data_IF_964522230310
#
_entry.id   IF_964522230310
#
_cell.length_a   1.000
_cell.length_b   1.000
_cell.length_c   1.000
_cell.angle_alpha   90.00
_cell.angle_beta   90.00
_cell.angle_gamma   90.00
#
_symmetry.space_group_name_H-M   'P 1'
#
loop_
_entity.id
_entity.type
_entity.pdbx_description
1 polymer ?
#
# COMPACT_ATOMS: atom_id res chain seq x y z
N UNK A 1 -21.84 23.73 -0.24
CA UNK A 1 -21.23 22.16 -0.62
C UNK A 1 -21.58 20.94 -0.65
N UNK A 2 -22.58 20.89 -1.28
CA UNK A 2 -23.48 19.23 -1.62
C UNK A 2 -22.18 18.56 -1.28
N UNK A 3 -22.81 17.55 -0.14
CA UNK A 3 -21.76 15.76 0.19
C UNK A 3 -21.20 15.14 -1.49
N UNK A 4 -21.84 15.81 -2.72
CA UNK A 4 -21.28 14.89 -3.92
C UNK A 4 -20.53 15.63 -4.56
N UNK A 5 -20.27 17.34 -4.43
CA UNK A 5 -19.29 18.56 -4.90
C UNK A 5 -17.63 17.66 -4.01
N UNK A 6 -17.98 17.66 -3.03
CA UNK A 6 -16.55 17.09 -1.97
C UNK A 6 -16.50 15.64 -2.52
N UNK A 7 -17.23 14.65 -2.71
CA UNK A 7 -16.25 13.53 -3.44
C UNK A 7 -15.75 13.81 -4.72
N UNK A 8 -15.97 14.61 -5.83
CA UNK A 8 -15.59 14.85 -6.63
C UNK A 8 -14.51 15.22 -7.17
N UNK A 9 -14.10 16.96 -5.81
CA UNK A 9 -12.86 17.05 -5.52
C UNK A 9 -12.04 16.04 -5.20
N UNK A 10 -12.43 15.08 -4.53
CA UNK A 10 -11.65 14.26 -3.82
C UNK A 10 -11.06 13.20 -4.87
N UNK A 11 -12.30 12.77 -5.81
CA UNK A 11 -11.82 12.18 -7.00
C UNK A 11 -10.41 12.39 -7.81
N UNK A 12 -11.13 14.20 -8.07
CA UNK A 12 -10.27 14.82 -8.87
C UNK A 12 -8.55 15.07 -8.54
N UNK A 13 -8.57 15.31 -7.24
CA UNK A 13 -7.10 15.05 -6.45
C UNK A 13 -6.34 14.28 -6.79
N UNK A 14 -6.98 12.65 -6.48
CA UNK A 14 -6.28 11.50 -6.72
C UNK A 14 -6.36 11.00 -8.24
N UNK A 15 -6.76 11.71 -9.10
CA UNK A 15 -6.40 12.00 -10.41
C UNK A 15 -5.25 12.39 -10.87
N UNK A 16 -5.27 13.28 -10.56
CA UNK A 16 -4.28 14.14 -10.27
C UNK A 16 -2.49 13.39 -9.70
N UNK A 17 -3.19 13.18 -8.66
CA UNK A 17 -1.97 12.34 -7.58
C UNK A 17 -1.54 10.94 -8.81
N UNK A 18 -2.64 10.37 -9.32
CA UNK A 18 -1.94 9.05 -10.07
C UNK A 18 -1.32 9.64 -11.55
N UNK A 19 -1.89 10.88 -11.98
CA UNK A 19 -1.15 11.49 -13.00
C UNK A 19 0.32 12.18 -12.84
N UNK A 20 0.83 12.83 -11.84
CA UNK A 20 1.70 13.05 -11.28
C UNK A 20 2.96 11.68 -10.76
N UNK A 21 2.32 10.95 -10.09
CA UNK A 21 3.06 9.35 -9.88
C UNK A 21 3.38 8.59 -11.08
N UNK A 22 3.13 8.67 -12.79
CA UNK A 22 2.88 8.22 -13.63
C UNK A 22 1.98 7.03 -13.98
N UNK A 23 1.05 6.89 -13.20
CA UNK A 23 0.34 5.72 -12.93
C UNK A 23 -0.45 5.71 -14.15
N UNK A 24 -1.33 6.80 -14.41
CA UNK A 24 -1.90 7.08 -15.99
C UNK A 24 -0.96 8.13 -16.47
N UNK A 25 -1.39 8.14 -18.39
CA UNK A 25 -0.90 8.93 -19.56
C UNK A 25 -1.62 10.02 -19.03
N UNK A 26 -1.25 11.34 -19.44
CA UNK A 26 -1.36 12.35 -19.68
C UNK A 26 -2.72 12.43 -20.68
N UNK A 27 -3.21 11.49 -21.33
CA UNK A 27 -4.25 11.41 -22.30
C UNK A 27 -5.43 10.77 -21.20
N UNK A 28 -5.32 10.12 -20.63
CA UNK A 28 -6.37 9.17 -19.70
C UNK A 28 -6.41 10.47 -18.42
N UNK A 29 -4.84 10.88 -17.98
CA UNK A 29 -5.62 11.94 -16.95
C UNK A 29 -6.79 13.09 -17.49
N UNK A 30 -6.75 13.74 -18.82
CA UNK A 30 -7.43 14.81 -19.44
C UNK A 30 -8.86 14.45 -19.17
N UNK A 31 -9.02 13.11 -19.89
CA UNK A 31 -10.29 12.78 -19.64
C UNK A 31 -11.20 12.50 -18.75
N UNK A 32 -10.27 11.76 -17.62
CA UNK A 32 -10.81 11.66 -16.27
C UNK A 32 -10.58 13.16 -15.73
N UNK A 33 -10.54 13.88 -16.00
CA UNK A 33 -10.40 15.45 -15.23
C UNK A 33 -11.65 16.04 -15.89
N UNK A 34 -11.40 16.51 -17.45
CA UNK A 34 -12.67 16.47 -17.88
C UNK A 34 -13.97 16.24 -17.41
N UNK A 35 -14.10 14.75 -17.02
CA UNK A 35 -15.23 14.05 -16.88
C UNK A 35 -16.16 14.50 -15.48
N UNK A 36 -15.14 14.75 -14.54
CA UNK A 36 -15.20 15.09 -13.40
C UNK A 36 -15.58 16.57 -13.29
N UNK A 37 -15.03 17.11 -14.01
CA UNK A 37 -15.27 18.73 -13.86
C UNK A 37 -16.43 19.22 -14.44
N UNK A 38 -16.71 18.14 -15.48
CA UNK A 38 -18.50 18.32 -15.85
C UNK A 38 -19.23 18.04 -15.12
N UNK A 39 -19.19 17.23 -14.33
CA UNK A 39 -19.93 16.31 -13.31
C UNK A 39 -19.95 17.03 -11.76
N UNK A 40 -18.81 18.28 -11.77
CA UNK A 40 -18.94 19.19 -10.61
C UNK A 40 -19.36 20.82 -11.17
N UNK A 41 -19.99 20.94 -12.17
CA UNK A 41 -20.64 21.72 -12.88
C UNK A 41 -21.89 21.92 -13.07
N UNK A 42 -22.45 20.59 -13.11
CA UNK A 42 -23.75 19.99 -13.08
C UNK A 42 -24.05 20.25 -11.47
N UNK A 43 -23.51 19.64 -10.70
CA UNK A 43 -23.38 19.71 -9.34
C UNK A 43 -24.34 20.84 -8.64
N UNK A 44 -23.03 21.83 -9.23
CA UNK A 44 -23.36 23.30 -9.19
C UNK A 44 -24.48 23.78 -9.53
N UNK A 45 -24.79 23.26 -10.59
CA UNK A 45 -25.82 24.03 -11.52
C UNK A 45 -27.32 23.31 -10.61
N UNK A 46 -27.22 22.06 -9.81
CA UNK A 46 -28.14 21.68 -9.08
C UNK A 46 -28.53 22.40 -7.47
N UNK A 47 -27.50 22.94 -7.14
CA UNK A 47 -27.45 23.26 -5.62
C UNK A 47 -27.98 25.53 -6.31
N UNK A 48 -28.05 25.30 -7.86
CA UNK A 48 -28.51 27.00 -7.43
C UNK A 48 -29.96 26.86 -8.36
N UNK A 49 -30.58 25.72 -8.69
CA UNK A 49 -31.69 25.34 -8.97
C UNK A 49 -32.61 25.13 -7.59
N UNK A 50 -31.60 24.32 -6.93
CA UNK A 50 -33.00 23.97 -5.73
C UNK A 50 -32.96 25.77 -4.55
N UNK A 51 -32.06 26.14 -4.37
CA UNK A 51 -32.38 27.42 -4.12
C UNK A 51 -33.43 28.37 -3.96
N UNK A 52 -34.28 28.44 -5.03
CA UNK A 52 -35.62 28.98 -5.11
C UNK A 52 -36.66 28.40 -4.15
N UNK A 53 -36.61 27.26 -4.07
CA UNK A 53 -37.64 26.33 -3.57
C UNK A 53 -37.40 26.24 -2.04
N UNK A 54 -35.79 26.10 -1.28
CA UNK A 54 -35.64 26.71 -0.14
C UNK A 54 -35.99 27.87 0.50
N UNK A 55 -35.61 28.99 -0.62
CA UNK A 55 -36.60 30.73 -0.33
C UNK A 55 -37.84 30.37 0.07
N UNK A 56 -38.75 29.76 -0.59
CA UNK A 56 -40.06 29.38 -0.39
C UNK A 56 -40.33 28.77 0.70
N UNK A 57 -40.06 27.42 1.18
CA UNK A 57 -39.83 27.24 2.40
C UNK A 57 -39.59 28.10 3.59
N UNK A 58 -38.60 28.49 3.65
CA UNK A 58 -38.17 29.54 4.66
C UNK A 58 -39.00 30.73 4.83
N UNK A 59 -39.88 31.03 3.86
CA UNK A 59 -40.80 32.18 4.19
C UNK A 59 -41.82 31.24 4.44
N UNK A 60 -42.58 30.05 4.06
CA UNK A 60 -43.37 29.77 4.68
C UNK A 60 -43.57 29.81 5.82
N UNK A 61 -42.33 29.04 6.56
CA UNK A 61 -41.89 28.52 7.90
C UNK A 61 -41.57 29.56 8.53
N UNK A 62 -41.40 31.15 7.94
CA UNK A 62 -41.56 32.32 8.60
C UNK A 62 -42.43 32.88 9.11
N UNK A 63 -43.38 32.79 8.22
CA UNK A 63 -45.21 33.28 8.36
C UNK A 63 -46.07 32.23 9.51
N UNK A 64 -45.18 30.85 10.07
CA UNK A 64 -45.97 30.66 10.85
C UNK A 64 -45.23 30.56 12.43
N UNK A 65 -44.46 31.43 12.51
CA UNK A 65 -43.47 31.66 13.66
C UNK A 65 -43.87 32.86 14.24
N UNK A 66 -44.97 33.70 13.52
CA UNK A 66 -45.21 34.70 14.12
C UNK A 66 -46.74 34.67 15.02
N UNK A 67 -47.14 33.42 15.49
CA UNK A 67 -48.06 33.02 16.29
C UNK A 67 -47.44 32.02 17.59
N UNK A 68 -46.25 31.86 17.75
CA UNK A 68 -45.98 31.14 18.70
C UNK A 68 -44.83 32.07 19.69
N UNK A 69 -45.22 33.02 20.53
CA UNK A 69 -44.22 33.36 21.37
C UNK A 69 -44.93 33.79 22.54
N UNK A 70 -45.18 33.08 23.61
CA UNK A 70 -45.52 32.97 24.96
C UNK A 70 -44.38 32.38 26.18
N UNK A 71 -43.89 32.82 26.80
CA UNK A 71 -43.17 32.29 27.73
C UNK A 71 -41.87 31.18 28.22
N UNK A 72 -41.42 31.19 29.38
CA UNK A 72 -39.61 31.32 29.08
C UNK A 72 -39.05 30.24 29.69
N UNK A 73 -37.36 30.45 29.68
CA UNK A 73 -36.42 29.71 30.12
C UNK A 73 -36.05 29.03 32.02
N UNK A 74 -36.26 28.54 31.51
CA UNK A 74 -34.80 27.98 32.99
C UNK A 74 -33.89 26.71 32.56
N UNK A 75 -32.90 26.66 33.05
CA UNK A 75 -31.59 25.65 33.16
C UNK A 75 -31.14 25.35 31.96
N UNK A 76 -29.86 24.35 32.26
CA UNK A 76 -29.08 24.92 32.93
C UNK A 76 -27.23 24.97 32.74
N UNK A 77 -26.90 25.66 33.04
CA UNK A 77 -25.33 25.78 33.24
C UNK A 77 -25.06 24.26 33.79
N UNK A 78 -24.20 23.46 33.55
CA UNK A 78 -22.68 22.30 34.43
C UNK A 78 -22.24 21.76 33.65
N UNK A 79 -21.43 21.83 33.59
CA UNK A 79 -20.23 21.00 33.32
C UNK A 79 -18.44 21.62 32.95
N UNK A 80 -18.05 21.83 34.05
CA UNK A 80 -16.41 22.36 34.17
C UNK A 80 -15.69 22.09 35.93
N UNK A 81 -15.16 20.67 35.12
CA UNK A 81 -14.03 20.64 36.92
C UNK A 81 -13.02 19.04 36.27
N UNK A 82 -12.00 19.09 36.56
CA UNK A 82 -11.08 18.06 36.39
C UNK A 82 -10.28 18.02 35.55
N UNK A 83 -9.57 18.57 35.10
CA UNK A 83 -7.93 17.95 34.84
C UNK A 83 -6.74 19.21 35.70
N UNK A 84 -6.54 18.74 36.69
CA UNK A 84 -5.41 19.88 37.34
C UNK A 84 -4.58 18.25 38.14
N UNK A 85 -3.58 17.54 37.14
CA UNK A 85 -2.16 17.03 37.51
C UNK A 85 -1.07 17.78 37.08
N UNK A 86 -0.07 18.19 38.30
CA UNK A 86 0.77 18.54 38.30
C UNK A 86 1.76 17.25 37.33
N UNK A 87 2.65 17.54 36.45
CA UNK A 87 3.77 16.79 36.13
C UNK A 87 5.05 16.96 37.43
N UNK A 88 5.29 15.55 37.79
CA UNK A 88 6.17 15.50 39.03
C UNK A 88 7.48 15.33 37.97
N UNK A 89 8.78 15.61 38.77
CA UNK A 89 10.05 16.15 37.99
C UNK A 89 10.68 14.52 37.89
N UNK A 90 11.12 14.42 36.70
CA UNK A 90 11.80 13.39 36.46
C UNK A 90 13.58 13.72 35.74
N UNK A 91 14.26 13.02 36.86
CA UNK A 91 15.55 13.33 36.40
C UNK A 91 15.84 12.73 35.77
N UNK A 92 16.99 13.50 35.61
CA UNK A 92 18.12 13.33 34.01
C UNK A 92 18.97 11.95 34.22
N UNK A 93 18.87 11.55 33.32
CA UNK A 93 20.00 9.95 33.25
C UNK A 93 20.65 10.12 31.96
N UNK A 94 22.01 10.12 31.99
CA UNK A 94 23.61 9.89 31.42
C UNK A 94 23.13 9.37 30.17
N UNK A 95 23.42 9.43 28.88
CA UNK A 95 23.98 9.16 27.81
C UNK A 95 24.38 7.82 28.28
N UNK A 96 24.24 6.53 27.45
CA UNK A 96 25.33 5.43 27.42
C UNK A 96 25.39 5.43 25.94
N UNK A 97 26.33 5.74 25.06
CA UNK A 97 26.98 5.29 23.82
C UNK A 97 26.94 4.02 23.39
N UNK A 98 26.03 3.60 22.90
CA UNK A 98 26.11 2.02 22.55
C UNK A 98 26.44 1.84 20.81
N UNK A 99 27.87 1.36 20.86
CA UNK A 99 28.73 1.25 19.98
C UNK A 99 28.15 -0.81 20.14
N UNK A 100 27.22 -1.46 19.77
CA UNK A 100 26.86 -2.74 19.80
C UNK A 100 27.52 -3.31 18.24
N UNK A 101 28.95 -4.21 18.51
CA UNK A 101 28.71 -5.55 17.52
C UNK A 101 27.95 -6.66 17.49
N UNK A 102 27.02 -6.43 16.98
CA UNK A 102 26.36 -7.34 16.20
C UNK A 102 27.05 -8.57 15.49
N UNK A 103 27.01 -9.59 16.55
CA UNK A 103 27.70 -11.30 16.34
C UNK A 103 26.61 -12.03 15.35
N UNK A 104 26.13 -11.30 13.70
CA UNK A 104 25.52 -12.51 13.20
C UNK A 104 26.07 -13.81 13.36
N UNK A 105 25.05 -14.59 13.96
CA UNK A 105 25.40 -16.24 13.81
C UNK A 105 24.52 -16.73 12.25
N UNK A 106 25.95 -17.13 11.19
CA UNK A 106 25.33 -17.02 9.90
C UNK A 106 24.61 -18.44 10.13
N UNK A 107 23.47 -17.95 9.64
CA UNK A 107 22.57 -19.45 9.63
C UNK A 107 22.41 -19.22 7.87
N UNK A 108 22.86 -20.39 6.93
CA UNK A 108 22.60 -20.44 5.51
C UNK A 108 21.01 -19.63 4.94
N UNK A 109 21.33 -19.25 4.43
CA UNK A 109 19.78 -18.55 4.27
C UNK A 109 19.57 -19.55 2.53
N UNK A 110 18.61 -19.81 2.35
CA UNK A 110 18.44 -21.06 1.53
C UNK A 110 17.17 -20.39 0.64
N UNK A 111 17.78 -19.16 -0.37
CA UNK A 111 16.84 -18.20 -1.57
C UNK A 111 16.65 -19.67 -2.41
N UNK A 112 14.77 -19.66 -2.47
CA UNK A 112 14.17 -20.37 -3.09
C UNK A 112 14.12 -19.77 -4.48
N UNK A 113 15.33 -19.57 -5.20
CA UNK A 113 14.94 -19.11 -6.65
C UNK A 113 13.84 -20.05 -7.62
N UNK A 114 13.14 -19.04 -7.91
CA UNK A 114 12.27 -19.94 -8.34
C UNK A 114 12.34 -19.31 -10.09
N UNK A 115 13.72 -20.41 -10.81
CA UNK A 115 13.93 -19.99 -12.19
C UNK A 115 13.63 -21.12 -12.85
N UNK A 116 12.91 -21.86 -13.24
CA UNK A 116 12.60 -22.67 -14.16
C UNK A 116 13.39 -22.08 -15.64
N UNK A 117 14.11 -22.47 -15.99
CA UNK A 117 14.68 -21.83 -17.65
C UNK A 117 14.34 -22.50 -18.82
N UNK A 118 13.19 -21.94 -19.07
CA UNK A 118 12.58 -22.59 -20.25
C UNK A 118 13.44 -21.74 -21.73
N UNK A 119 14.39 -23.18 -22.20
CA UNK A 119 14.71 -22.91 -23.57
C UNK A 119 14.05 -23.77 -24.42
N UNK A 120 13.36 -22.56 -25.56
CA UNK A 120 12.94 -23.01 -26.53
C UNK A 120 13.34 -23.34 -27.38
N UNK A 121 13.55 -24.50 -28.18
CA UNK A 121 14.28 -25.00 -29.12
C UNK A 121 13.77 -23.76 -30.91
N UNK A 122 14.69 -23.76 -31.26
CA UNK A 122 15.19 -22.81 -32.57
C UNK A 122 13.98 -22.94 -33.51
N UNK A 123 13.39 -24.13 -33.60
CA UNK A 123 12.10 -24.39 -34.61
C UNK A 123 10.75 -23.99 -34.12
N UNK A 124 10.75 -23.09 -32.89
CA UNK A 124 9.45 -22.40 -31.94
C UNK A 124 9.27 -21.32 -32.33
N UNK A 125 10.63 -20.96 -32.75
CA UNK A 125 10.54 -19.43 -32.94
C UNK A 125 9.79 -19.02 -34.38
N UNK A 126 9.97 -19.44 -35.40
CA UNK A 126 9.11 -19.15 -36.86
C UNK A 126 7.28 -19.62 -36.57
N UNK A 127 7.08 -20.44 -35.37
CA UNK A 127 5.75 -20.36 -35.22
C UNK A 127 5.21 -19.55 -34.30
N UNK A 128 5.60 -18.75 -33.14
CA UNK A 128 5.77 -17.85 -32.62
C UNK A 128 5.52 -16.42 -33.21
N UNK A 129 6.60 -16.51 -34.13
CA UNK A 129 6.32 -15.53 -35.22
C UNK A 129 5.07 -14.90 -35.92
N UNK A 130 5.00 -16.21 -36.61
CA UNK A 130 3.89 -16.14 -37.30
C UNK A 130 2.32 -15.94 -36.87
N UNK A 131 2.27 -16.64 -34.90
CA UNK A 131 0.97 -16.36 -34.33
C UNK A 131 0.96 -15.05 -33.71
N UNK A 132 2.04 -14.26 -33.66
CA UNK A 132 2.18 -12.84 -33.02
C UNK A 132 1.81 -11.90 -34.14
N UNK A 133 2.03 -12.22 -35.49
CA UNK A 133 1.71 -11.49 -36.69
C UNK A 133 -0.04 -11.22 -36.80
N UNK A 134 0.13 -12.66 -36.84
CA UNK A 134 -1.86 -13.25 -36.65
C UNK A 134 -2.65 -12.51 -36.00
N UNK A 135 -1.57 -12.23 -34.72
CA UNK A 135 -2.42 -11.41 -33.44
C UNK A 135 -2.46 -10.21 -34.04
N UNK A 136 -1.67 -9.80 -34.22
CA UNK A 136 -0.98 -8.00 -34.70
C UNK A 136 -2.74 -7.92 -35.60
N UNK A 137 -2.39 -8.58 -37.07
CA UNK A 137 -3.53 -8.38 -37.84
C UNK A 137 -5.14 -8.47 -37.20
N UNK A 138 -5.18 -9.06 -36.44
CA UNK A 138 -7.00 -9.05 -35.75
C UNK A 138 -6.70 -8.28 -34.96
N UNK A 139 -5.99 -7.78 -34.38
CA UNK A 139 -5.65 -6.47 -33.22
C UNK A 139 -6.17 -4.98 -34.15
N UNK A 140 -5.07 -5.08 -35.45
CA UNK A 140 -5.38 -4.09 -36.31
C UNK A 140 -6.39 -4.34 -37.06
N UNK A 141 -6.90 -4.92 -37.36
CA UNK A 141 -8.67 -5.14 -37.87
C UNK A 141 -9.71 -4.84 -36.87
N UNK A 142 -9.32 -5.02 -35.42
CA UNK A 142 -10.05 -4.43 -34.79
C UNK A 142 -10.36 -3.56 -33.97
N UNK A 143 -9.44 -2.56 -34.87
CA UNK A 143 -9.44 -1.33 -34.51
C UNK A 143 -10.37 -0.28 -35.44
N UNK A 144 -10.78 -0.88 -36.28
CA UNK A 144 -11.80 0.02 -37.26
C UNK A 144 -12.58 0.69 -36.50
N UNK A 145 -12.77 1.91 -36.50
CA UNK A 145 -14.03 2.88 -35.48
C UNK A 145 -14.96 2.83 -35.51
N UNK A 146 -15.20 2.76 -36.70
CA UNK A 146 -16.73 3.33 -37.76
C UNK A 146 -17.69 2.29 -37.52
N UNK A 147 -17.41 0.83 -36.76
CA UNK A 147 -18.44 0.40 -36.05
C UNK A 147 -19.84 0.94 -34.82
N UNK A 148 -20.62 1.75 -35.07
CA UNK A 148 -21.51 2.11 -33.92
C UNK A 148 -21.76 1.25 -33.66
N UNK A 149 -21.42 0.78 -31.88
CA UNK A 149 -22.04 0.14 -31.14
C UNK A 149 -23.42 0.51 -30.73
N UNK A 150 -24.21 -0.26 -31.76
CA UNK A 150 -25.52 -0.09 -31.85
C UNK A 150 -25.95 -0.56 -30.47
N UNK A 151 -26.07 0.42 -29.41
CA UNK A 151 -27.01 -0.26 -27.75
C UNK A 151 -28.42 -0.27 -28.20
N UNK A 152 -28.36 -1.87 -28.76
CA UNK A 152 -29.46 -2.57 -28.33
C UNK A 152 -29.36 -3.31 -27.45
N UNK A 153 -28.96 -2.61 -26.11
CA UNK A 153 -28.26 -3.51 -24.90
C UNK A 153 -29.02 -4.23 -24.40
N UNK A 154 -29.23 -5.62 -24.65
CA UNK A 154 -29.80 -6.77 -23.85
C UNK A 154 -28.97 -6.61 -22.82
N UNK A 155 -29.94 -6.26 -21.30
CA UNK A 155 -29.23 -6.61 -20.01
C UNK A 155 -29.24 -8.16 -20.13
N UNK A 156 -27.65 -9.10 -19.96
CA UNK A 156 -27.82 -10.59 -19.53
C UNK A 156 -27.93 -10.44 -17.64
N UNK A 157 -27.48 -11.55 -17.39
CA UNK A 157 -27.90 -11.30 -16.04
C UNK A 157 -26.73 -11.64 -15.03
N UNK A 158 -25.77 -12.03 -15.81
CA UNK A 158 -23.95 -12.09 -15.48
C UNK A 158 -23.41 -12.00 -16.82
N UNK A 159 -22.15 -11.64 -16.49
CA UNK A 159 -20.69 -11.88 -17.76
C UNK A 159 -19.93 -12.32 -17.26
N UNK A 160 -19.38 -12.77 -15.71
CA UNK A 160 -18.51 -13.59 -15.05
C UNK A 160 -19.19 -13.57 -13.75
N UNK A 161 -18.71 -14.58 -12.78
CA UNK A 161 -18.69 -15.49 -11.76
C UNK A 161 -18.81 -14.44 -10.67
N UNK A 162 -18.01 -13.22 -10.81
CA UNK A 162 -18.13 -11.78 -9.88
C UNK A 162 -19.27 -11.20 -9.92
N UNK A 163 -20.18 -11.22 -11.04
CA UNK A 163 -21.40 -10.50 -10.91
C UNK A 163 -22.26 -11.90 -10.44
N UNK A 164 -22.56 -12.68 -9.73
CA UNK A 164 -22.93 -13.45 -9.36
C UNK A 164 -22.82 -13.53 -7.67
N UNK A 165 -22.95 -12.59 -7.30
CA UNK A 165 -22.57 -12.01 -5.91
C UNK A 165 -24.03 -12.69 -4.93
N UNK A 166 -23.93 -13.55 -3.78
CA UNK A 166 -24.31 -13.96 -2.74
C UNK A 166 -23.99 -14.02 -1.69
N UNK A 167 -24.21 -13.39 -0.26
CA UNK A 167 -23.86 -13.67 0.99
C UNK A 167 -23.91 -14.90 1.21
N UNK A 168 -22.76 -15.75 2.04
CA UNK A 168 -22.92 -17.40 1.62
C UNK A 168 -22.98 -18.15 0.92
N UNK A 169 -22.31 -17.86 -0.07
CA UNK A 169 -22.69 -18.47 -1.56
C UNK A 169 -21.97 -18.44 -2.33
N UNK A 170 -21.20 -18.97 -3.07
CA UNK A 170 -19.94 -19.23 -4.22
C UNK A 170 -21.16 -19.17 -5.16
N UNK A 171 -21.32 -17.92 -5.85
CA UNK A 171 -21.60 -17.47 -7.57
C UNK A 171 -20.87 -18.18 -8.44
N UNK A 172 -21.36 -19.05 -9.32
CA UNK A 172 -21.21 -19.13 -10.73
C UNK A 172 -21.77 -18.47 -11.77
N UNK A 173 -21.47 -17.86 -13.08
CA UNK A 173 -22.38 -17.58 -14.13
C UNK A 173 -22.54 -18.90 -15.25
N UNK A 174 -23.79 -19.11 -15.03
CA UNK A 174 -23.96 -20.58 -16.16
C UNK A 174 -24.55 -19.53 -17.34
N UNK A 175 -23.71 -20.26 -18.47
CA UNK A 175 -24.39 -19.20 -20.02
C UNK A 175 -23.57 -17.81 -20.17
N UNK A 176 -22.65 -17.37 -19.50
CA UNK A 176 -22.08 -15.94 -19.26
C UNK A 176 -21.99 -15.49 -20.45
N UNK A 177 -22.77 -14.19 -20.47
CA UNK A 177 -23.00 -13.05 -21.65
C UNK A 177 -23.73 -13.57 -22.61
N UNK A 178 -24.59 -14.07 -22.63
CA UNK A 178 -25.39 -14.53 -23.15
C UNK A 178 -26.85 -14.46 -22.85
N UNK A 179 -28.08 -14.37 -23.36
CA UNK A 179 -29.40 -14.33 -23.34
C UNK A 179 -29.72 -15.11 -22.26
N UNK A 180 -29.55 -16.14 -21.84
CA UNK A 180 -29.58 -16.64 -21.21
C UNK A 180 -29.14 -17.31 -20.03
N UNK A 181 -28.17 -15.85 -19.74
CA UNK A 181 -27.13 -15.92 -18.47
C UNK A 181 -28.00 -15.86 -17.46
N UNK A 182 -27.39 -16.69 -16.37
CA UNK A 182 -28.54 -17.23 -14.73
C UNK A 182 -26.91 -17.39 -13.93
N UNK A 183 -27.41 -17.19 -12.80
CA UNK A 183 -26.76 -16.72 -11.70
C UNK A 183 -26.84 -18.06 -10.91
N UNK A 184 -25.57 -19.37 -10.93
CA UNK A 184 -25.70 -20.45 -10.03
C UNK A 184 -25.30 -20.27 -8.62
N UNK A 185 -26.14 -20.76 -7.60
CA UNK A 185 -25.56 -20.70 -6.07
C UNK A 185 -25.25 -21.98 -5.36
N UNK A 186 -24.06 -22.01 -4.96
CA UNK A 186 -23.70 -22.73 -4.32
C UNK A 186 -23.15 -22.66 -2.51
N UNK A 187 -23.75 -23.27 -1.46
CA UNK A 187 -23.46 -22.50 -0.23
C UNK A 187 -22.03 -22.80 0.09
N UNK A 188 -21.64 -21.69 0.83
CA UNK A 188 -20.17 -21.73 0.36
C UNK A 188 -19.93 -22.51 2.53
N UNK A 189 -18.85 -23.46 2.39
CA UNK A 189 -18.42 -24.20 3.63
C UNK A 189 -18.12 -22.93 4.44
N UNK A 190 -18.89 -22.99 5.79
CA UNK A 190 -18.63 -22.44 7.12
C UNK A 190 -16.73 -22.26 7.69
N UNK A 191 -16.64 -21.07 7.70
CA UNK A 191 -15.12 -20.59 8.38
C UNK A 191 -15.22 -19.62 9.22
N UNK A 192 -14.33 -19.92 10.24
CA UNK A 192 -14.20 -18.79 11.19
C UNK A 192 -12.73 -18.34 11.59
N UNK A 193 -12.98 -17.13 11.33
CA UNK A 193 -11.62 -16.34 10.75
C UNK A 193 -11.25 -15.39 11.98
N UNK A 194 -10.06 -15.46 13.05
CA UNK A 194 -9.92 -14.64 14.19
C UNK A 194 -9.17 -13.59 13.52
N UNK A 195 -9.46 -12.57 14.02
CA UNK A 195 -8.83 -10.98 13.14
C UNK A 195 -8.25 -10.76 15.00
N UNK A 196 -6.97 -10.52 14.94
CA UNK A 196 -6.13 -10.23 16.01
C UNK A 196 -5.52 -8.61 15.60
N UNK A 197 -6.10 -7.93 16.30
CA UNK A 197 -5.52 -6.07 16.42
C UNK A 197 -4.93 -5.54 17.74
N UNK A 198 -4.44 -4.54 17.32
CA UNK A 198 -3.98 -3.62 18.60
C UNK A 198 -4.63 -2.35 18.74
N UNK A 199 -5.28 -1.38 19.00
CA UNK A 199 -5.48 -0.03 19.17
C UNK A 199 -4.08 0.57 19.26
N UNK A 200 -3.13 0.15 19.40
CA UNK A 200 -1.77 0.85 19.40
C UNK A 200 -1.41 0.99 17.77
N UNK A 201 -2.12 0.28 17.24
CA UNK A 201 -2.11 0.03 15.60
C UNK A 201 -2.56 1.04 14.78
N UNK A 202 -1.85 2.26 15.27
CA UNK A 202 -2.22 4.16 14.40
C UNK A 202 -2.84 3.94 12.85
N UNK A 203 -1.97 2.90 12.15
CA UNK A 203 -2.10 2.82 10.48
C UNK A 203 -3.06 1.56 10.16
N UNK A 204 -3.33 0.45 11.10
CA UNK A 204 -4.08 -0.68 10.70
C UNK A 204 -5.41 -0.28 9.88
N UNK A 205 -5.65 -1.42 8.83
CA UNK A 205 -6.87 -1.12 8.57
C UNK A 205 -7.33 -2.38 8.62
N UNK A 206 -8.33 -3.13 8.66
CA UNK A 206 -8.67 -4.46 9.43
C UNK A 206 -9.55 -4.91 7.72
N UNK A 207 -10.57 -3.61 7.68
CA UNK A 207 -11.51 -3.91 6.52
C UNK A 207 -11.55 -3.94 5.43
N UNK A 208 -10.42 -3.62 4.50
CA UNK A 208 -9.89 -4.43 2.94
C UNK A 208 -9.41 -5.32 3.49
N UNK A 209 -8.80 -6.02 4.06
CA UNK A 209 -8.47 -7.42 4.23
C UNK A 209 -9.96 -8.64 4.52
N UNK A 210 -10.69 -8.38 5.42
CA UNK A 210 -11.58 -9.04 6.07
C UNK A 210 -12.89 -8.82 4.58
N UNK A 211 -13.00 -7.97 3.95
CA UNK A 211 -13.55 -7.85 2.80
C UNK A 211 -12.81 -8.73 1.27
N UNK A 212 -11.94 -8.58 1.00
CA UNK A 212 -10.73 -9.50 0.72
C UNK A 212 -11.50 -10.83 0.80
N UNK A 213 -11.51 -11.19 2.24
CA UNK A 213 -11.65 -12.70 2.29
C UNK A 213 -12.89 -12.83 2.48
N UNK A 214 -13.94 -12.05 2.62
CA UNK A 214 -15.60 -12.54 2.25
C UNK A 214 -15.57 -12.49 0.91
N UNK A 215 -14.75 -12.16 -0.13
CA UNK A 215 -14.78 -12.53 -1.31
C UNK A 215 -14.27 -13.56 -1.55
N UNK A 216 -13.31 -14.43 -1.18
CA UNK A 216 -12.39 -15.16 -1.27
C UNK A 216 -13.22 -16.53 -0.25
N UNK A 217 -13.61 -16.10 0.63
CA UNK A 217 -14.67 -17.65 1.36
C UNK A 217 -15.83 -16.88 1.74
N UNK A 218 -16.80 -16.43 0.88
CA UNK A 218 -18.12 -16.14 1.51
C UNK A 218 -18.93 -16.62 2.53
N UNK A 219 -18.67 -18.31 3.18
CA UNK A 219 -19.00 -18.45 4.39
C UNK A 219 -18.23 -18.15 5.22
N UNK A 220 -17.16 -17.06 5.34
CA UNK A 220 -16.49 -16.21 6.39
C UNK A 220 -17.50 -15.72 7.69
N UNK A 221 -17.41 -16.16 8.90
CA UNK A 221 -17.57 -15.08 10.03
C UNK A 221 -15.96 -14.90 10.73
N UNK A 222 -16.30 -13.70 11.18
CA UNK A 222 -15.21 -12.98 11.60
C UNK A 222 -15.36 -12.64 13.20
N UNK A 223 -14.68 -13.05 13.53
CA UNK A 223 -14.05 -12.58 15.63
C UNK A 223 -12.99 -11.45 15.73
N UNK A 224 -13.33 -10.44 15.99
CA UNK A 224 -12.06 -9.38 16.06
C UNK A 224 -11.95 -9.76 17.59
N UNK A 225 -10.68 -9.38 18.10
CA UNK A 225 -9.98 -9.81 19.68
C UNK A 225 -8.63 -8.77 19.42
N UNK A 226 -8.79 -8.27 20.63
CA UNK A 226 -7.61 -7.28 21.06
C UNK A 226 -6.34 -8.09 21.24
N UNK A 227 -5.05 -7.48 20.97
CA UNK A 227 -3.72 -8.46 21.08
C UNK A 227 -3.62 -9.16 23.28
N UNK A 228 -4.16 -8.36 23.67
CA UNK A 228 -4.32 -8.50 25.52
C UNK A 228 -5.22 -9.36 25.37
N UNK A 229 -6.64 -9.78 24.47
CA UNK A 229 -7.38 -10.74 24.83
C UNK A 229 -6.83 -12.22 23.81
N UNK A 230 -5.68 -12.11 23.23
CA UNK A 230 -5.82 -13.26 22.27
C UNK A 230 -3.77 -13.50 22.63
N UNK A 231 -3.40 -13.29 24.05
CA UNK A 231 -2.10 -13.32 23.99
C UNK A 231 -1.71 -14.56 23.77
N UNK A 232 -2.43 -15.52 24.48
CA UNK A 232 -1.78 -17.28 24.60
C UNK A 232 -2.28 -17.53 22.58
N UNK A 233 -3.04 -16.75 21.75
CA UNK A 233 -3.03 -17.59 20.37
C UNK A 233 -1.50 -16.75 19.45
N UNK A 234 -1.38 -15.36 20.14
CA UNK A 234 -0.25 -14.82 19.51
C UNK A 234 0.91 -15.60 19.91
N UNK A 235 1.27 -15.97 21.18
CA UNK A 235 1.77 -16.46 21.37
C UNK A 235 2.21 -18.11 20.96
N UNK A 236 0.99 -19.26 21.19
CA UNK A 236 1.01 -20.18 20.47
C UNK A 236 1.31 -20.32 18.73
N UNK A 237 1.21 -19.29 18.07
CA UNK A 237 0.25 -18.94 16.64
C UNK A 237 2.52 -18.31 16.41
N UNK A 238 3.29 -18.20 17.15
CA UNK A 238 4.23 -17.27 17.07
C UNK A 238 3.91 -15.57 15.98
N UNK A 239 2.65 -14.98 16.39
CA UNK A 239 2.86 -13.91 15.79
C UNK A 239 3.59 -12.65 16.13
N UNK A 240 4.20 -12.29 15.19
CA UNK A 240 5.08 -10.80 15.50
C UNK A 240 4.86 -10.05 15.00
N UNK A 241 3.29 -9.20 14.04
CA UNK A 241 2.82 -8.23 13.19
C UNK A 241 1.12 -8.56 12.98
N UNK A 242 1.05 -7.43 13.61
CA UNK A 242 -0.58 -7.14 13.41
C UNK A 242 -1.04 -6.33 12.31
N UNK A 243 -2.32 -6.49 11.67
CA UNK A 243 -2.92 -7.10 12.26
C UNK A 243 -2.81 -8.65 11.73
N UNK A 244 -3.04 -9.37 12.43
CA UNK A 244 -3.09 -10.78 12.03
C UNK A 244 -4.38 -11.88 11.87
N UNK A 245 -4.31 -12.59 10.85
CA UNK A 245 -5.73 -13.54 10.18
C UNK A 245 -5.37 -14.93 10.73
N UNK A 246 -6.45 -15.73 11.63
CA UNK A 246 -6.22 -16.95 11.95
C UNK A 246 -7.06 -17.61 11.63
N UNK A 247 -7.41 -18.52 10.68
CA UNK A 247 -8.66 -19.67 10.12
C UNK A 247 -8.02 -20.96 10.83
N UNK A 248 -9.26 -21.36 11.55
CA UNK A 248 -9.49 -22.79 12.06
C UNK A 248 -9.17 -23.65 10.75
N UNK A 249 -8.98 -25.09 11.23
CA UNK A 249 -8.58 -26.13 10.32
C UNK A 249 -10.13 -26.32 9.16
N UNK A 250 -11.18 -25.46 9.21
CA UNK A 250 -12.28 -25.64 8.27
C UNK A 250 -11.64 -25.14 7.31
N UNK A 251 -10.74 -24.23 7.16
CA UNK A 251 -10.42 -23.73 5.69
C UNK A 251 -9.62 -24.79 4.55
N UNK A 252 -9.33 -26.45 5.19
CA UNK A 252 -8.65 -27.31 4.27
C UNK A 252 -9.63 -27.95 3.49
N UNK A 253 -11.12 -27.51 4.19
CA UNK A 253 -12.56 -28.49 3.25
C UNK A 253 -13.00 -27.11 2.24
N UNK A 254 -12.31 -25.68 2.57
CA UNK A 254 -13.43 -24.61 1.50
C UNK A 254 -12.43 -24.88 0.40
N UNK A 255 -13.61 -24.61 -0.61
CA UNK A 255 -13.05 -24.56 -2.33
C UNK A 255 -12.08 -24.15 -2.80
N UNK A 256 -12.11 -22.86 -1.82
CA UNK A 256 -10.48 -21.76 -2.10
C UNK A 256 -9.15 -22.56 -1.61
N UNK A 257 -9.21 -23.34 -0.22
CA UNK A 257 -8.02 -23.27 -0.09
C UNK A 257 -6.55 -23.72 -0.90
N UNK A 258 -6.83 -24.52 -1.87
CA UNK A 258 -5.72 -24.81 -2.69
C UNK A 258 -5.01 -23.25 -3.58
N UNK A 259 -6.15 -22.21 -3.84
CA UNK A 259 -5.64 -21.01 -4.32
C UNK A 259 -5.12 -19.94 -3.40
N UNK A 260 -5.17 -19.96 -1.99
CA UNK A 260 -4.69 -19.26 -1.15
C UNK A 260 -3.65 -20.20 -0.25
N UNK A 261 -3.43 -21.29 -0.13
CA UNK A 261 -2.09 -22.69 0.61
C UNK A 261 -1.09 -21.14 0.61
N UNK A 262 -0.71 -20.44 -0.49
CA UNK A 262 0.76 -20.17 -0.43
C UNK A 262 0.51 -18.81 0.42
N UNK A 263 -0.45 -18.28 0.77
CA UNK A 263 -0.29 -17.35 1.89
C UNK A 263 -0.55 -17.57 2.97
N UNK A 264 -1.03 -19.15 3.58
CA UNK A 264 -1.04 -19.19 4.68
C UNK A 264 0.40 -19.89 4.89
N UNK A 265 0.94 -20.50 6.62
CA UNK A 265 1.43 -20.78 6.95
C UNK A 265 0.40 -22.00 8.20
N UNK A 266 0.60 -23.06 8.05
CA UNK A 266 -0.13 -23.94 9.14
C UNK A 266 0.70 -24.02 10.46
N UNK A 267 0.15 -23.59 11.55
CA UNK A 267 0.48 -23.31 12.68
C UNK A 267 -0.25 -24.59 14.27
N UNK A 268 0.50 -25.38 14.00
CA UNK A 268 -0.68 -26.66 15.15
C UNK A 268 -2.16 -26.93 13.93
N UNK A 269 -3.23 -26.48 14.90
CA UNK A 269 -4.19 -27.32 14.65
C UNK A 269 -4.57 -26.02 13.18
N UNK A 270 -4.84 -24.61 13.42
CA UNK A 270 -4.99 -23.37 13.20
C UNK A 270 -3.84 -23.19 11.71
N UNK A 271 -4.38 -21.91 10.70
CA UNK A 271 -3.41 -21.44 9.72
C UNK A 271 -3.21 -19.88 10.22
N UNK A 272 -2.15 -19.61 10.20
CA UNK A 272 -1.93 -17.51 9.72
C UNK A 272 -1.73 -17.10 8.60
N UNK A 273 -2.72 -16.04 8.33
CA UNK A 273 -2.28 -15.55 6.92
C UNK A 273 -0.47 -15.04 7.14
N UNK A 274 0.63 -15.26 5.78
CA UNK A 274 1.61 -14.65 6.44
C UNK A 274 1.46 -12.62 5.81
N UNK A 275 2.32 -12.27 6.56
CA UNK A 275 2.17 -10.45 6.84
C UNK A 275 2.16 -10.11 5.81
N UNK A 276 2.96 -10.44 4.54
CA UNK A 276 3.25 -9.77 3.49
C UNK A 276 1.60 -10.11 2.36
N UNK A 277 1.08 -11.19 2.85
CA UNK A 277 -0.33 -11.53 2.26
C UNK A 277 -1.83 -10.35 2.74
N UNK A 278 -1.39 -10.65 4.02
CA UNK A 278 -2.39 -9.79 5.19
C UNK A 278 -2.58 -8.42 4.96
N UNK A 279 -1.10 -7.87 4.75
CA UNK A 279 -1.07 -6.10 4.67
C UNK A 279 -0.61 -5.88 6.03
N UNK A 280 -0.34 -6.85 6.89
CA UNK A 280 -0.10 -6.38 8.34
C UNK A 280 1.49 -5.54 8.30
N UNK A 281 0.72 -4.48 9.09
CA UNK A 281 1.78 -3.52 9.10
C UNK A 281 2.26 -3.00 10.72
N UNK A 282 2.22 -3.38 11.86
CA UNK A 282 2.59 -3.54 12.92
C UNK A 282 3.27 -4.50 13.80
N UNK A 283 4.58 -4.39 13.90
CA UNK A 283 5.48 -5.08 14.49
C UNK A 283 5.88 -4.56 15.81
N UNK A 284 4.39 -5.15 16.82
CA UNK A 284 4.87 -5.03 18.07
C UNK A 284 5.89 -5.33 18.35
N UNK A 285 6.59 -6.36 18.36
CA UNK A 285 7.45 -6.93 19.00
C UNK A 285 9.04 -6.45 18.62
N UNK A 286 8.90 -5.50 17.97
CA UNK A 286 10.20 -4.60 17.63
C UNK A 286 10.35 -3.96 18.63
N UNK A 287 11.20 -3.28 19.05
CA UNK A 287 11.89 -2.50 19.86
C UNK A 287 11.73 -0.91 19.09
N UNK A 288 10.84 0.13 20.02
CA UNK A 288 10.90 0.98 19.19
C UNK A 288 11.68 2.03 19.24
N UNK A 289 12.00 2.86 17.99
CA UNK A 289 13.55 3.70 17.81
C UNK A 289 12.58 4.95 17.31
N UNK A 290 12.29 5.80 18.43
CA UNK A 290 11.43 6.93 18.53
C UNK A 290 12.19 8.05 17.18
N UNK A 291 11.28 8.73 16.52
CA UNK A 291 11.63 9.78 15.58
C UNK A 291 12.48 9.02 14.32
N UNK A 292 12.25 8.00 14.57
CA UNK A 292 13.02 7.19 13.11
C UNK A 292 12.12 7.14 11.84
N UNK A 293 12.58 7.17 10.30
CA UNK A 293 12.03 6.88 9.02
C UNK A 293 12.74 6.17 8.60
N UNK A 294 12.83 4.76 7.95
CA UNK A 294 13.19 3.83 7.08
C UNK A 294 12.66 3.68 5.73
N UNK A 295 13.18 3.87 4.75
CA UNK A 295 12.39 4.29 3.19
C UNK A 295 13.28 3.28 3.04
N UNK A 296 12.65 2.18 2.26
CA UNK A 296 13.08 1.25 1.02
C UNK A 296 12.69 1.35 0.11
N UNK A 297 13.78 1.31 -0.83
CA UNK A 297 13.76 1.71 -2.20
C UNK A 297 14.15 0.96 -3.24
N UNK A 298 13.49 0.59 -4.82
CA UNK A 298 14.53 0.47 -5.76
C UNK A 298 14.46 2.13 -6.28
N UNK A 299 15.92 2.17 -6.42
CA UNK A 299 16.26 3.68 -7.41
C UNK A 299 16.05 4.12 -8.84
N UNK A 300 15.93 2.80 -9.35
CA UNK A 300 15.33 2.81 -10.59
C UNK A 300 13.73 3.21 -11.24
N UNK A 301 12.94 2.92 -9.81
CA UNK A 301 11.62 2.92 -9.89
C UNK A 301 10.86 4.84 -9.68
N UNK A 302 10.04 4.87 -10.45
CA UNK A 302 9.55 6.55 -10.53
C UNK A 302 8.59 6.39 -9.01
N UNK A 303 8.02 5.72 -8.64
CA UNK A 303 7.30 5.13 -7.48
C UNK A 303 8.12 5.84 -5.88
N UNK A 304 9.81 5.26 -6.15
CA UNK A 304 10.59 5.47 -5.12
C UNK A 304 11.21 6.88 -5.48
N UNK A 305 11.05 7.37 -6.47
CA UNK A 305 12.04 8.50 -6.24
C UNK A 305 10.90 9.46 -5.55
N UNK A 306 9.36 9.97 -6.00
CA UNK A 306 8.27 10.38 -5.35
C UNK A 306 8.28 9.94 -3.96
N UNK A 307 8.98 9.24 -3.89
CA UNK A 307 8.68 9.03 -1.99
C UNK A 307 9.84 9.62 -0.99
N UNK A 308 10.98 9.51 -1.75
CA UNK A 308 12.11 9.75 -1.92
C UNK A 308 12.25 11.22 -1.47
N UNK A 309 11.50 12.01 -2.25
CA UNK A 309 11.15 13.49 -2.59
C UNK A 309 9.87 13.90 -1.68
N UNK A 310 9.38 13.24 -1.44
CA UNK A 310 8.15 13.41 -0.42
C UNK A 310 9.47 12.88 1.14
N UNK A 311 9.66 11.97 1.54
CA UNK A 311 10.85 12.33 2.77
C UNK A 311 11.37 12.97 2.59
N UNK A 312 12.20 13.56 2.48
CA UNK A 312 13.42 14.77 2.52
C UNK A 312 12.12 16.07 2.09
N UNK A 313 10.80 16.19 1.98
CA UNK A 313 9.88 17.28 2.40
C UNK A 313 9.85 17.31 3.50
N UNK A 314 9.25 16.14 4.16
CA UNK A 314 9.38 15.91 5.59
C UNK A 314 10.20 16.47 6.45
N UNK A 315 11.29 16.19 6.19
CA UNK A 315 13.00 16.19 6.88
C UNK A 315 12.87 18.07 6.90
N UNK A 316 12.95 18.66 5.92
CA UNK A 316 12.73 19.67 5.98
C UNK A 316 11.85 20.47 7.23
N UNK A 317 11.24 19.78 7.58
CA UNK A 317 9.79 20.54 8.39
C UNK A 317 10.15 19.86 9.63
N UNK A 318 10.61 18.65 10.29
CA UNK A 318 10.57 18.10 11.37
C UNK A 318 11.83 17.40 11.35
N UNK A 319 12.47 17.05 13.05
CA UNK A 319 13.83 16.30 12.94
C UNK A 319 13.43 15.19 12.83
N UNK A 320 13.44 13.90 11.91
CA UNK A 320 13.52 12.97 12.01
C UNK A 320 15.24 12.26 11.76
N UNK A 321 15.02 11.21 12.22
CA UNK A 321 16.35 10.54 11.51
C UNK A 321 15.80 9.09 9.99
N UNK A 322 16.32 9.40 9.53
CA UNK A 322 15.82 8.78 7.86
C UNK A 322 16.77 8.19 7.91
N UNK A 323 16.61 6.81 7.27
CA UNK A 323 17.24 5.37 6.84
C UNK A 323 16.78 5.10 5.62
N UNK A 324 17.88 5.54 4.61
CA UNK A 324 17.28 4.90 3.24
C UNK A 324 17.79 3.13 3.04
N UNK A 325 16.99 2.45 2.53
CA UNK A 325 17.63 1.50 2.63
C UNK A 325 16.52 1.03 1.18
N UNK A 326 18.08 0.04 0.22
CA UNK A 326 17.74 -0.27 -1.07
C UNK A 326 17.03 -1.91 -1.21
N UNK A 327 16.32 -1.95 -2.02
CA UNK A 327 15.76 -2.78 -2.62
C UNK A 327 15.92 -3.79 -3.75
N UNK A 328 15.96 -4.50 -4.03
CA UNK A 328 15.62 -5.47 -5.23
C UNK A 328 15.00 -7.18 -5.05
N UNK A 329 14.19 -6.79 -6.51
CA UNK A 329 13.41 -8.74 -6.69
C UNK A 329 14.85 -9.04 -7.30
N UNK A 330 15.54 -8.63 -8.18
CA UNK A 330 16.44 -9.52 -8.88
C UNK A 330 17.91 -9.92 -8.05
N UNK A 331 17.65 -11.51 -8.93
CA UNK A 331 18.36 -12.08 -8.67
C UNK A 331 20.17 -11.09 -8.29
N UNK A 332 20.62 -10.81 -7.04
CA UNK A 332 21.96 -10.06 -6.51
C UNK A 332 23.10 -10.95 -7.26
N UNK A 333 23.31 -12.22 -7.92
CA UNK A 333 24.05 -12.74 -8.20
C UNK A 333 24.30 -12.77 -9.91
N UNK A 334 22.94 -12.24 -10.99
CA UNK A 334 23.20 -11.47 -12.05
C UNK A 334 24.17 -10.09 -11.97
N UNK A 335 25.17 -10.64 -13.12
CA UNK A 335 25.93 -9.52 -13.53
C UNK A 335 25.01 -8.54 -14.67
N UNK A 336 23.91 -7.40 -13.70
CA UNK A 336 23.56 -6.87 -14.50
C UNK A 336 23.65 -4.92 -14.03
N UNK A 337 24.02 -4.09 -14.42
CA UNK A 337 24.05 -2.75 -14.62
C UNK A 337 23.58 -1.91 -13.24
N UNK A 338 21.70 -2.48 -13.19
CA UNK A 338 21.42 -2.24 -11.78
C UNK A 338 22.13 -2.95 -10.67
N UNK A 339 22.28 -3.99 -10.29
CA UNK A 339 22.85 -5.00 -9.35
C UNK A 339 24.40 -3.77 -9.24
N UNK A 340 24.99 -3.96 -9.92
CA UNK A 340 26.16 -3.21 -9.49
C UNK A 340 26.58 -1.33 -9.29
N UNK A 341 24.92 -0.80 -9.84
CA UNK A 341 25.24 0.17 -8.94
C UNK A 341 24.07 0.16 -7.51
N UNK A 342 23.67 -0.84 -7.58
CA UNK A 342 22.85 -1.26 -6.26
C UNK A 342 24.30 -1.55 -5.29
N UNK A 343 24.97 -1.75 -5.70
CA UNK A 343 26.36 -2.02 -4.43
C UNK A 343 27.26 -1.30 -4.35
N UNK A 344 27.26 -0.24 -5.94
CA UNK A 344 27.98 1.31 -5.87
C UNK A 344 27.50 1.91 -4.40
N UNK A 345 25.86 1.98 -4.40
CA UNK A 345 25.00 2.95 -3.82
C UNK A 345 25.03 2.18 -2.28
N UNK A 346 25.05 1.00 -1.89
CA UNK A 346 25.11 0.60 -0.88
C UNK A 346 26.47 0.90 -0.47
N UNK A 347 27.91 1.08 -0.89
CA UNK A 347 28.82 1.58 -0.59
C UNK A 347 29.30 3.35 -0.37
N UNK A 348 28.73 3.82 -0.79
CA UNK A 348 28.83 5.22 -0.78
C UNK A 348 27.40 5.14 0.32
N UNK A 349 26.59 5.01 0.72
CA UNK A 349 25.78 4.73 2.25
C UNK A 349 26.93 4.65 3.76
N UNK A 350 27.94 3.64 3.36
CA UNK A 350 28.86 3.49 4.21
C UNK A 350 29.52 4.07 4.17
N UNK A 351 30.46 4.70 3.35
CA UNK A 351 31.76 5.43 3.13
C UNK A 351 31.49 7.09 3.55
N UNK A 352 30.52 7.32 2.69
CA UNK A 352 30.13 8.71 2.57
C UNK A 352 28.78 8.90 2.63
N UNK A 353 28.27 8.98 4.15
CA UNK A 353 26.56 9.13 4.96
C UNK A 353 25.69 9.88 4.43
N UNK A 354 27.42 11.45 4.17
CA UNK A 354 27.00 12.78 4.46
C UNK A 354 26.72 13.29 3.15
N UNK A 355 27.02 12.39 2.13
CA UNK A 355 27.11 12.41 0.67
C UNK A 355 25.67 11.96 -0.06
N UNK A 356 25.24 10.49 0.38
CA UNK A 356 24.18 10.00 0.06
C UNK A 356 23.09 10.20 -0.61
N UNK A 357 22.54 11.07 0.29
CA UNK A 357 21.14 11.83 -0.36
C UNK A 357 21.02 12.81 -1.62
N UNK A 358 22.49 13.17 -1.31
CA UNK A 358 22.64 14.26 -2.67
C UNK A 358 23.13 13.45 -3.70
N UNK A 359 23.73 12.01 -3.53
CA UNK A 359 24.31 11.31 -4.90
C UNK A 359 23.03 10.82 -5.32
N UNK A 360 21.61 10.61 -4.32
CA UNK A 360 20.23 9.74 -4.69
C UNK A 360 19.68 10.61 -5.65
N UNK A 361 19.15 12.08 -4.85
CA UNK A 361 18.82 13.43 -5.86
C UNK A 361 19.48 13.29 -7.36
N UNK A 362 21.05 13.58 -7.14
CA UNK A 362 21.51 13.33 -8.52
C UNK A 362 20.95 12.32 -9.41
N UNK A 363 20.96 11.17 -9.13
CA UNK A 363 20.80 10.15 -10.25
C UNK A 363 19.11 10.28 -10.34
N UNK A 364 17.97 10.59 -9.19
CA UNK A 364 16.72 11.22 -9.55
C UNK A 364 16.53 12.09 -10.25
N UNK A 365 17.01 12.96 -10.49
CA UNK A 365 16.88 14.25 -11.26
C UNK A 365 17.87 14.19 -12.44
N UNK A 366 18.87 13.27 -12.70
CA UNK A 366 19.23 12.82 -14.23
C UNK A 366 18.91 11.71 -14.99
N UNK A 367 17.98 10.77 -14.10
CA UNK A 367 17.59 9.49 -14.41
C UNK A 367 18.41 8.67 -15.53
N UNK A 368 19.43 9.02 -14.54
CA UNK A 368 20.99 8.09 -14.96
C UNK A 368 21.06 6.47 -14.23
N UNK A 369 21.47 5.59 -15.16
CA UNK A 369 21.67 4.19 -14.57
C UNK A 369 23.41 3.89 -15.20
N UNK A 370 23.39 2.22 -14.51
CA UNK A 370 24.61 2.07 -14.38
C UNK A 370 25.68 2.91 -14.62
N UNK A 371 26.84 2.52 -15.78
CA UNK A 371 28.28 3.68 -15.86
C UNK A 371 27.66 5.16 -15.77
N UNK A 372 26.76 5.34 -16.31
CA UNK A 372 26.10 6.61 -16.41
C UNK A 372 26.02 7.26 -14.73
N UNK A 373 25.61 6.53 -13.63
CA UNK A 373 25.74 7.09 -12.44
C UNK A 373 27.17 7.73 -11.81
N UNK A 374 28.47 7.43 -12.91
CA UNK A 374 29.74 8.46 -12.43
C UNK A 374 29.51 9.89 -12.35
N UNK A 375 28.65 10.05 -13.52
CA UNK A 375 28.60 11.97 -13.30
C UNK A 375 27.96 12.26 -12.00
N UNK A 376 27.18 11.49 -10.93
CA UNK A 376 26.98 12.06 -9.42
C UNK A 376 27.97 11.73 -8.76
N UNK A 377 28.76 11.01 -9.11
CA UNK A 377 29.89 10.20 -8.36
C UNK A 377 31.10 11.75 -8.19
N UNK A 378 31.21 12.19 -9.55
CA UNK A 378 31.92 13.47 -9.89
C UNK A 378 31.37 14.76 -8.85
N UNK A 379 30.20 14.79 -9.22
CA UNK A 379 29.82 15.87 -8.78
C UNK A 379 29.13 15.76 -7.37
N UNK A 380 29.41 14.90 -6.93
CA UNK A 380 28.89 14.77 -5.36
C UNK A 380 30.68 14.71 -4.61
N UNK A 381 31.33 15.00 -5.30
CA UNK A 381 32.96 14.34 -4.96
C UNK A 381 33.30 13.15 -4.09
N UNK A 382 32.78 12.26 -4.56
CA UNK A 382 32.54 10.57 -4.07
C UNK A 382 33.80 10.12 -5.09
N UNK A 383 34.54 9.23 -3.83
CA UNK A 383 35.58 8.69 -4.82
C UNK A 383 35.37 7.61 -4.92
N UNK A 384 35.71 7.60 -6.51
CA UNK A 384 34.93 7.07 -7.07
C UNK A 384 35.80 5.39 -7.31
N UNK A 385 37.09 5.27 -7.21
CA UNK A 385 38.25 4.44 -6.90
C UNK A 385 37.92 3.30 -5.67
N UNK A 386 37.47 4.13 -4.45
CA UNK A 386 37.21 3.70 -3.19
C UNK A 386 35.61 3.12 -2.99
N UNK A 387 35.19 3.71 -3.35
CA UNK A 387 33.43 3.08 -4.49
C UNK A 387 33.46 1.86 -5.51
N UNK A 388 34.00 1.79 -5.95
CA UNK A 388 34.08 0.92 -6.79
C UNK A 388 35.02 -0.62 -6.13
N UNK A 389 35.88 -0.60 -5.46
CA UNK A 389 36.46 -1.45 -4.95
C UNK A 389 35.65 -1.51 -4.09
N UNK A 390 34.81 -0.72 -3.13
CA UNK A 390 34.29 -1.39 -1.67
C UNK A 390 33.04 -2.25 -2.56
N UNK A 391 32.62 -1.94 -3.73
CA UNK A 391 31.72 -2.52 -4.45
C UNK A 391 31.91 -4.04 -4.85
N UNK A 392 33.03 -3.65 -5.25
CA UNK A 392 33.80 -5.28 -5.48
C UNK A 392 33.92 -6.10 -4.42
N UNK A 393 34.03 -5.48 -2.78
CA UNK A 393 33.96 -6.09 -1.80
C UNK A 393 33.83 -6.78 -0.70
N UNK A 394 32.99 -5.72 -0.80
CA UNK A 394 31.90 -5.10 0.57
C UNK A 394 30.60 -5.51 -0.39
N UNK A 395 30.32 -4.59 -1.33
CA UNK A 395 28.54 -4.35 -1.46
C UNK A 395 27.56 -5.36 -1.50
N UNK A 396 28.08 -6.61 -1.63
CA UNK A 396 26.85 -7.49 -1.40
C UNK A 396 26.84 -7.41 -0.58
N UNK A 397 27.77 -7.81 0.42
CA UNK A 397 27.32 -7.66 1.91
C UNK A 397 26.24 -6.49 2.95
N UNK A 398 26.45 -5.43 2.00
CA UNK A 398 26.07 -4.42 2.47
C UNK A 398 24.56 -4.50 2.06
N UNK A 399 24.52 -4.68 0.64
CA UNK A 399 22.96 -4.97 -0.11
C UNK A 399 22.12 -6.34 0.87
N UNK A 400 23.25 -6.93 0.96
CA UNK A 400 21.89 -8.30 1.59
C UNK A 400 21.66 -7.72 3.52
N UNK A 401 22.45 -6.53 3.99
CA UNK A 401 21.55 -6.22 5.49
C UNK A 401 20.18 -5.29 4.53
N UNK A 402 20.10 -4.90 3.95
CA UNK A 402 19.05 -3.87 3.60
C UNK A 402 18.21 -5.18 2.95
N UNK A 403 18.31 -5.90 2.24
CA UNK A 403 17.42 -7.00 1.55
C UNK A 403 17.07 -8.03 3.23
N UNK A 404 17.88 -8.41 4.06
CA UNK A 404 17.36 -8.80 5.32
C UNK A 404 16.52 -8.48 6.01
N UNK A 405 16.93 -6.74 6.24
CA UNK A 405 15.90 -6.07 7.27
C UNK A 405 14.49 -5.84 6.03
N UNK A 406 14.50 -5.82 4.92
CA UNK A 406 13.03 -5.78 4.12
C UNK A 406 12.08 -7.34 4.60
N UNK A 407 12.93 -8.29 4.60
CA UNK A 407 12.53 -9.83 4.58
C UNK A 407 11.72 -9.28 6.31
N UNK A 408 12.82 -9.07 7.58
CA UNK A 408 12.09 -8.71 8.54
C UNK A 408 10.63 -7.98 8.48
N UNK A 409 10.30 -6.92 7.29
CA UNK A 409 9.35 -6.49 7.57
C UNK A 409 8.77 -6.60 6.54
N UNK A 410 8.41 -8.15 6.22
CA UNK A 410 7.78 -8.31 5.01
C UNK A 410 7.62 -7.62 4.09
N UNK A 411 8.82 -6.64 3.61
CA UNK A 411 8.62 -6.08 2.42
C UNK A 411 8.87 -6.40 0.68
N UNK A 412 7.34 -7.30 0.35
CA UNK A 412 7.88 -7.40 -0.65
C UNK A 412 7.46 -6.14 -2.33
N UNK A 413 7.78 -4.79 -1.96
CA UNK A 413 6.93 -4.13 -2.73
C UNK A 413 7.52 -2.81 -2.15
N UNK A 414 8.19 -2.09 -2.96
CA UNK A 414 8.90 -0.35 -3.14
C UNK A 414 8.17 1.06 -3.72
N UNK A 415 7.95 1.58 -3.21
CA UNK A 415 8.82 2.29 -2.31
C UNK A 415 7.66 1.53 -0.63
N UNK A 416 8.62 1.54 0.34
CA UNK A 416 7.85 1.19 1.81
C UNK A 416 8.44 1.99 2.65
N UNK A 417 7.77 2.84 3.60
CA UNK A 417 8.23 3.43 4.82
C UNK A 417 7.78 2.49 6.16
N UNK A 418 8.94 2.59 6.81
CA UNK A 418 9.14 1.52 7.94
C UNK A 418 9.25 2.69 9.16
N UNK A 419 8.02 3.65 10.00
CA UNK A 419 7.92 3.93 11.18
C UNK A 419 8.78 3.17 12.29
N UNK A 420 8.98 4.29 12.92
CA UNK A 420 9.93 3.90 14.54
C UNK A 420 10.05 2.50 14.93
N UNK A 421 10.76 1.65 13.66
CA UNK A 421 11.15 0.74 13.76
C UNK A 421 10.26 -0.25 13.68
N UNK A 422 8.66 -0.25 13.94
CA UNK A 422 7.43 -1.10 14.15
C UNK A 422 6.25 -0.86 13.20
N UNK A 423 6.27 0.60 12.17
CA UNK A 423 4.99 0.56 11.88
C UNK A 423 5.36 0.41 10.25
N UNK A 424 4.63 -0.52 9.03
CA UNK A 424 4.76 -0.36 8.02
C UNK A 424 3.78 0.39 7.02
N UNK A 425 4.40 0.92 5.90
CA UNK A 425 3.49 1.89 4.86
C UNK A 425 3.94 1.70 3.50
N UNK A 426 3.15 0.70 3.05
CA UNK A 426 3.70 0.89 1.43
C UNK A 426 3.35 2.18 0.48
N UNK A 427 4.06 2.39 -0.60
CA UNK A 427 3.56 3.67 -1.65
C UNK A 427 4.48 5.02 -1.53
N UNK A 428 4.27 5.46 -2.53
CA UNK A 428 4.49 7.19 -2.24
C UNK A 428 3.52 7.58 -2.07
N UNK A 429 3.40 7.76 -0.74
CA UNK A 429 2.88 8.81 0.65
C UNK A 429 3.06 10.29 -0.16
N UNK A 430 1.64 10.47 -0.18
CA UNK A 430 2.01 12.20 -0.18
C UNK A 430 2.72 12.74 1.02
N UNK A 431 3.64 13.77 0.47
CA UNK A 431 3.88 14.74 1.93
C UNK A 431 2.59 14.42 3.58
N UNK A 432 1.99 15.35 2.96
CA UNK A 432 0.74 15.48 4.18
C UNK A 432 0.54 13.81 4.73
N UNK A 433 0.26 12.90 3.79
CA UNK A 433 -0.08 11.77 4.86
C UNK A 433 1.07 11.45 5.60
N UNK A 434 2.42 11.85 4.85
CA UNK A 434 3.71 11.12 5.73
C UNK A 434 3.39 11.75 6.96
N UNK A 435 3.66 13.02 6.97
CA UNK A 435 3.27 14.04 8.11
C UNK A 435 2.31 13.86 9.11
N UNK A 436 0.83 13.44 8.79
CA UNK A 436 -0.28 12.79 9.67
C UNK A 436 0.72 11.66 10.15
N UNK A 437 0.85 10.52 9.61
CA UNK A 437 1.53 9.64 10.26
C UNK A 437 2.62 9.26 11.08
N UNK A 438 3.68 10.33 10.95
CA UNK A 438 4.62 10.58 11.44
C UNK A 438 4.23 11.36 13.07
N UNK A 439 3.57 12.05 12.87
CA UNK A 439 3.19 13.53 13.83
C UNK A 439 2.19 12.46 14.65
N UNK A 440 1.48 11.60 14.32
CA UNK A 440 0.38 11.11 15.35
C UNK A 440 1.37 9.74 15.92
N UNK A 441 2.07 8.86 15.66
CA UNK A 441 3.81 8.18 16.06
C UNK A 441 4.76 8.46 17.41
N UNK A 442 4.64 10.10 16.80
CA UNK A 442 5.79 10.79 17.50
C UNK A 442 5.11 12.43 18.46
N UNK A 443 3.84 12.23 18.58
CA UNK A 443 3.34 13.29 19.14
C UNK A 443 3.69 14.66 19.83
N UNK A 444 3.87 15.00 17.85
CA UNK A 444 3.57 16.38 17.04
C UNK A 444 2.27 16.71 17.37
#
# INVERSE_FOLDING_TARGET
MSQDSFKLQKELEFIKESFNSGIITRNEYGKAKERIENKLEEAKRQEEEDKPEERKKQEEISERRDESKKEPEKRSADYKAAYDREPEKAEEKKSVKADDEIKDRERPLRLETYGDKFSLPKKSALIIGGAIILLIITFLLSLNPDNPMEKNGKSFVCETDLDCYRPGFFGECINAATEEAECAFTEATPLNITVISSEECVICDTDRMKNTLKQIYPGSDFVMKERGEAEDLVDRLDIDVLPAYVFDNSIEKTERFESTEAALVKAGDDYKMKAGASGSSYFFRNDEIKENIALFIDPFSFSSQAAFDNLFSLLGRHEADADIRLFTRKDTESENDEINELLRQACIKKQSKDKFMSYMECIFEKGVTGEACSICLIEEDIPIDETEKCAEEEGLLLLRRDLQAAEKFSINTVPTFIFNNQYKKGGSLSVGILEDIYCKLNDC
#
